data_IF_907575648282
#
_entry.id   IF_907575648282
#
_cell.length_a   1.000
_cell.length_b   1.000
_cell.length_c   1.000
_cell.angle_alpha   90.00
_cell.angle_beta   90.00
_cell.angle_gamma   90.00
#
_symmetry.space_group_name_H-M   'P 1'
#
loop_
_entity.id
_entity.type
_entity.pdbx_description
1 polymer ?
#
# COMPACT_ATOMS: atom_id res chain seq x y z
N UNK A 1 -13.64 -8.71 13.54
CA UNK A 1 -13.22 -7.48 12.56
C UNK A 1 -12.29 -7.42 11.85
N UNK A 2 -11.90 -7.95 10.66
CA UNK A 2 -11.19 -8.23 9.57
C UNK A 2 -10.38 -6.71 9.57
N UNK A 3 -9.33 -6.10 8.95
CA UNK A 3 -8.44 -4.88 8.92
C UNK A 3 -9.21 -4.66 7.18
N UNK A 4 -9.61 -5.83 6.88
CA UNK A 4 -9.94 -5.04 5.26
C UNK A 4 -11.73 -4.73 5.70
N UNK A 5 -12.21 -4.68 6.53
CA UNK A 5 -13.62 -4.35 6.80
C UNK A 5 -13.84 -3.06 7.19
N UNK A 6 -12.66 -2.38 7.69
CA UNK A 6 -12.84 -0.85 7.96
C UNK A 6 -11.67 -0.15 7.05
N UNK A 7 -11.73 0.42 6.31
CA UNK A 7 -10.86 1.36 5.29
C UNK A 7 -9.62 2.23 6.18
N UNK A 8 -10.23 2.47 7.29
CA UNK A 8 -9.45 3.50 7.93
C UNK A 8 -8.31 2.55 9.01
N UNK A 9 -8.61 1.11 9.16
CA UNK A 9 -7.91 0.42 10.06
C UNK A 9 -6.78 -0.11 9.13
N UNK A 10 -7.03 -0.49 7.43
CA UNK A 10 -6.26 -0.59 6.39
C UNK A 10 -4.72 0.35 6.15
N UNK A 11 -5.65 1.51 6.23
CA UNK A 11 -4.98 2.72 5.76
C UNK A 11 -4.27 2.93 7.03
N UNK A 12 -4.25 2.74 8.19
CA UNK A 12 -3.63 3.16 9.74
C UNK A 12 -2.66 1.55 9.79
N UNK A 13 -2.87 0.65 9.41
CA UNK A 13 -2.05 -0.56 9.48
C UNK A 13 -1.13 -0.63 8.33
N UNK A 14 -1.38 -0.17 7.58
CA UNK A 14 -0.15 -0.13 6.06
C UNK A 14 0.85 1.07 6.16
N UNK A 15 0.29 2.58 6.84
CA UNK A 15 1.08 3.86 7.50
C UNK A 15 2.10 3.27 8.35
N UNK A 16 1.74 2.71 9.57
CA UNK A 16 2.50 2.00 10.50
C UNK A 16 3.51 1.31 10.08
N UNK A 17 3.41 0.21 8.84
CA UNK A 17 4.29 -1.34 8.36
C UNK A 17 5.40 -0.25 7.50
N UNK A 18 4.67 0.21 6.50
CA UNK A 18 5.75 1.18 5.89
C UNK A 18 6.65 2.42 6.56
N UNK A 19 5.93 2.87 7.46
CA UNK A 19 6.78 4.13 8.34
C UNK A 19 7.56 3.35 9.57
N UNK A 20 7.25 1.65 10.15
CA UNK A 20 8.38 0.71 10.52
C UNK A 20 9.52 0.82 9.44
N UNK A 21 9.02 -0.18 8.60
CA UNK A 21 9.89 -0.39 7.67
C UNK A 21 11.10 0.36 6.87
N UNK A 22 10.15 1.17 6.69
CA UNK A 22 11.19 2.37 5.81
C UNK A 22 11.64 3.14 6.66
N UNK A 23 11.45 3.90 7.82
CA UNK A 23 12.45 3.93 9.35
C UNK A 23 13.91 3.24 9.30
N UNK A 24 13.40 1.94 9.13
CA UNK A 24 14.10 0.71 9.73
C UNK A 24 15.78 1.10 8.59
N UNK A 25 14.50 0.82 7.24
CA UNK A 25 16.09 0.77 5.96
C UNK A 25 16.56 2.47 5.87
N UNK A 26 15.87 3.81 5.96
CA UNK A 26 16.41 4.73 6.60
C UNK A 26 17.19 5.00 7.24
N UNK A 27 17.16 4.45 8.32
CA UNK A 27 17.95 3.69 9.38
C UNK A 27 19.28 3.37 9.48
N UNK A 28 19.39 1.98 8.84
CA UNK A 28 20.44 1.29 8.22
C UNK A 28 21.08 1.81 7.00
N UNK A 29 20.34 2.88 6.49
CA UNK A 29 21.50 3.28 5.08
C UNK A 29 21.92 4.89 6.00
N UNK A 30 21.81 5.33 6.46
CA UNK A 30 21.91 6.26 7.38
C UNK A 30 23.07 5.83 8.45
N UNK A 31 23.16 4.87 8.93
CA UNK A 31 23.95 4.21 10.21
C UNK A 31 25.80 3.37 9.14
N UNK A 32 25.22 2.74 7.59
CA UNK A 32 25.74 2.39 6.78
C UNK A 32 26.89 3.20 5.85
N UNK A 33 26.32 4.99 6.36
CA UNK A 33 26.93 5.53 5.39
C UNK A 33 26.75 6.11 3.60
N UNK A 34 25.54 5.37 4.12
CA UNK A 34 24.64 5.23 2.14
C UNK A 34 23.65 6.21 2.32
N UNK A 35 23.90 7.29 2.66
CA UNK A 35 23.09 8.26 3.26
C UNK A 35 21.41 9.09 1.85
N UNK A 36 22.15 8.97 0.62
CA UNK A 36 21.65 8.70 -0.32
C UNK A 36 20.69 7.75 -0.71
N UNK A 37 20.88 6.99 -0.38
CA UNK A 37 19.75 5.22 -0.36
C UNK A 37 18.58 5.95 0.73
N UNK A 38 18.80 6.83 1.54
CA UNK A 38 17.55 6.50 2.72
C UNK A 38 16.78 7.69 2.25
N UNK A 39 17.66 9.03 1.51
CA UNK A 39 17.33 9.75 1.00
C UNK A 39 16.54 9.54 -0.68
N UNK A 40 16.29 8.16 -1.24
CA UNK A 40 15.73 7.93 -2.31
C UNK A 40 14.02 7.53 -1.49
N UNK A 41 14.77 6.43 -0.56
CA UNK A 41 13.53 5.80 0.12
C UNK A 41 12.46 6.59 0.16
N UNK A 42 12.66 7.95 0.97
CA UNK A 42 11.91 9.26 1.71
C UNK A 42 11.18 9.69 -0.04
N UNK A 43 11.39 9.93 -0.77
CA UNK A 43 11.18 10.59 -2.45
C UNK A 43 10.36 8.92 -2.81
N UNK A 44 10.74 7.89 -2.98
CA UNK A 44 9.86 6.80 -3.15
C UNK A 44 8.28 6.57 -2.38
N UNK A 45 8.60 6.60 -1.09
CA UNK A 45 7.50 6.61 -0.47
C UNK A 45 6.42 7.87 -0.04
N UNK A 46 6.98 8.99 -0.65
CA UNK A 46 6.47 10.47 -1.00
C UNK A 46 5.77 10.55 -2.42
N UNK A 47 6.46 9.92 -3.38
CA UNK A 47 6.00 9.69 -4.85
C UNK A 47 4.46 8.84 -5.11
N UNK A 48 4.51 7.89 -3.96
CA UNK A 48 3.41 6.74 -3.89
C UNK A 48 2.37 7.51 -2.83
N UNK A 49 2.81 7.84 -1.84
CA UNK A 49 1.62 9.09 -0.82
C UNK A 49 0.95 9.76 -1.77
N UNK A 50 1.69 10.57 -2.20
CA UNK A 50 1.04 11.79 -3.49
C UNK A 50 0.17 10.80 -4.95
N UNK A 51 0.70 9.89 -4.71
CA UNK A 51 -0.53 9.25 -6.33
C UNK A 51 -1.18 8.38 -5.56
N UNK A 52 -1.65 8.20 -4.10
CA UNK A 52 -2.79 7.41 -3.52
C UNK A 52 -3.39 8.67 -3.37
N UNK A 53 -3.16 9.81 -2.22
CA UNK A 53 -3.47 10.52 -1.89
C UNK A 53 -4.49 11.58 -3.18
N UNK A 54 -3.78 11.91 -4.16
CA UNK A 54 -4.30 12.51 -5.22
C UNK A 54 -5.83 12.26 -6.02
N UNK A 55 -5.37 10.56 -5.78
CA UNK A 55 -6.40 9.66 -6.11
C UNK A 55 -7.72 10.11 -5.15
N UNK A 56 -7.55 9.38 -3.88
CA UNK A 56 -8.51 10.12 -2.59
C UNK A 56 -8.87 11.10 -2.55
N UNK A 57 -8.35 12.27 -2.82
CA UNK A 57 -8.97 13.54 -3.48
C UNK A 57 -9.79 14.06 -4.33
N UNK A 58 -9.08 13.40 -5.65
CA UNK A 58 -10.04 13.56 -6.63
C UNK A 58 -11.54 12.33 -6.51
N UNK A 59 -11.79 11.39 -5.87
CA UNK A 59 -12.07 10.47 -5.63
C UNK A 59 -13.77 10.93 -4.18
N UNK A 60 -12.91 12.09 -3.74
CA UNK A 60 -13.94 12.83 -2.85
C UNK A 60 -14.42 14.33 -3.20
N UNK A 61 -13.43 14.92 -4.08
CA UNK A 61 -14.13 15.91 -4.92
C UNK A 61 -15.47 15.70 -5.65
N UNK A 62 -14.85 15.04 -6.37
CA UNK A 62 -15.69 14.36 -8.11
C UNK A 62 -16.37 13.51 -8.08
N UNK A 63 -16.39 13.15 -6.80
CA UNK A 63 -17.50 11.97 -6.69
C UNK A 63 -18.06 10.75 -7.76
N UNK A 64 -17.55 10.07 -8.11
CA UNK A 64 -17.31 9.26 -9.12
C UNK A 64 -18.66 8.64 -9.47
N UNK A 65 -19.50 8.17 -9.01
CA UNK A 65 -20.15 7.18 -9.14
C UNK A 65 -21.79 8.61 -9.02
N UNK A 66 -21.48 9.71 -9.01
CA UNK A 66 -22.44 10.88 -9.45
C UNK A 66 -22.33 11.66 -10.66
N UNK A 67 -20.87 10.87 -10.88
CA UNK A 67 -20.52 12.55 -12.34
C UNK A 67 -20.51 10.86 -13.43
N UNK A 68 -21.13 11.05 -14.58
CA UNK A 68 -20.17 9.85 -15.40
C UNK A 68 -18.76 10.87 -16.29
N UNK A 69 -18.29 12.52 -15.99
CA UNK A 69 -17.44 12.75 -16.36
C UNK A 69 -16.04 12.47 -15.96
N UNK A 70 -16.36 11.53 -14.47
CA UNK A 70 -15.46 11.71 -13.48
C UNK A 70 -13.91 10.99 -14.63
N UNK A 71 -13.82 10.01 -15.31
CA UNK A 71 -12.74 9.63 -16.03
C UNK A 71 -12.39 10.59 -16.80
N UNK A 72 -12.91 11.39 -17.52
CA UNK A 72 -12.22 12.71 -17.97
C UNK A 72 -11.31 13.59 -17.39
N UNK A 73 -12.49 14.02 -16.29
CA UNK A 73 -11.79 14.90 -14.86
C UNK A 73 -10.71 14.49 -14.42
N UNK A 74 -10.42 13.19 -14.36
CA UNK A 74 -9.09 12.16 -13.78
C UNK A 74 -8.14 12.51 -14.89
N UNK A 75 -8.42 12.39 -16.24
CA UNK A 75 -7.53 12.55 -17.64
C UNK A 75 -6.62 14.13 -17.38
N UNK A 76 -8.00 15.21 -17.21
CA UNK A 76 -7.60 16.19 -17.37
C UNK A 76 -6.95 16.79 -15.92
N UNK A 77 -6.98 15.92 -14.78
CA UNK A 77 -6.20 16.37 -13.63
C UNK A 77 -4.60 15.71 -13.32
N UNK A 78 -4.74 14.59 -14.56
CA UNK A 78 -3.31 14.08 -14.68
C UNK A 78 -1.75 15.92 -15.18
N UNK A 79 -2.26 16.44 -15.83
CA UNK A 79 -1.69 17.54 -16.01
C UNK A 79 -0.75 17.97 -14.73
N UNK A 80 -1.65 17.90 -13.24
CA UNK A 80 -1.10 18.46 -11.94
C UNK A 80 -0.72 17.32 -11.17
N UNK A 81 -0.59 15.92 -11.48
CA UNK A 81 -0.05 14.65 -10.91
C UNK A 81 1.09 14.64 -11.65
N UNK A 82 1.41 14.62 -12.87
CA UNK A 82 2.42 13.66 -13.98
C UNK A 82 3.88 14.66 -13.65
N UNK A 83 3.64 16.13 -13.27
CA UNK A 83 4.71 17.38 -13.11
C UNK A 83 5.41 17.30 -11.62
N UNK A 84 4.84 16.69 -10.66
CA UNK A 84 5.14 16.30 -9.09
C UNK A 84 6.14 14.86 -9.21
N UNK A 85 5.20 14.22 -9.92
CA UNK A 85 6.16 12.63 -9.87
C UNK A 85 7.26 13.19 -10.83
N UNK A 86 7.25 13.43 -11.59
CA UNK A 86 8.30 13.56 -12.81
C UNK A 86 9.34 14.44 -11.72
N UNK A 87 9.08 15.75 -11.08
CA UNK A 87 10.57 16.11 -10.24
C UNK A 87 11.02 15.16 -9.06
N UNK A 88 9.90 14.31 -8.24
CA UNK A 88 10.56 13.67 -7.34
C UNK A 88 11.32 12.52 -8.28
N UNK A 89 11.27 12.00 -9.36
CA UNK A 89 11.93 10.85 -10.11
C UNK A 89 13.31 11.94 -10.60
N UNK A 90 13.18 12.65 -11.40
CA UNK A 90 14.15 13.75 -11.81
C UNK A 90 15.19 13.18 -10.40
N UNK A 91 14.61 13.97 -9.38
CA UNK A 91 15.57 14.26 -8.06
C UNK A 91 16.53 12.72 -7.80
N UNK A 92 15.70 11.82 -7.82
CA UNK A 92 16.10 10.43 -7.51
C UNK A 92 17.19 9.90 -8.58
N UNK A 93 16.95 10.33 -9.91
CA UNK A 93 17.92 10.20 -10.47
C UNK A 93 19.39 10.93 -10.72
N UNK A 94 19.21 12.41 -10.76
CA UNK A 94 20.54 13.31 -9.92
C UNK A 94 21.20 13.05 -9.10
N UNK A 95 20.47 12.42 -7.87
CA UNK A 95 21.44 12.32 -6.83
C UNK A 95 22.23 10.76 -7.51
N UNK A 96 21.96 10.12 -8.51
CA UNK A 96 22.74 8.86 -8.99
C UNK A 96 22.24 7.69 -8.71
N UNK A 97 23.26 6.51 -8.79
CA UNK A 97 22.16 5.27 -9.49
C UNK A 97 21.88 4.81 -7.86
N UNK A 98 22.39 5.08 -6.26
CA UNK A 98 22.15 4.87 -4.71
C UNK A 98 20.90 5.24 -4.56
N UNK A 99 20.99 6.69 -5.16
CA UNK A 99 19.24 7.13 -4.56
C UNK A 99 18.40 6.76 -5.55
N UNK A 100 18.63 6.32 -6.69
CA UNK A 100 17.51 5.74 -7.56
C UNK A 100 17.14 4.32 -7.47
N UNK A 101 17.73 3.29 -6.95
CA UNK A 101 17.66 2.42 -5.84
C UNK A 101 16.90 2.36 -4.39
N UNK A 102 17.43 3.51 -4.36
CA UNK A 102 16.17 3.96 -3.04
C UNK A 102 15.03 4.06 -3.27
N UNK A 103 15.21 5.18 -3.98
CA UNK A 103 13.80 5.32 -4.84
C UNK A 103 12.72 4.16 -5.35
N UNK A 104 13.39 3.57 -5.71
CA UNK A 104 12.57 1.68 -5.85
C UNK A 104 12.18 1.42 -4.76
N UNK A 105 13.05 1.27 -4.02
CA UNK A 105 12.56 0.81 -2.69
C UNK A 105 11.70 1.27 -1.81
N UNK A 106 11.79 2.81 -1.55
CA UNK A 106 10.76 3.72 -0.97
C UNK A 106 9.30 3.57 -1.79
N UNK A 107 9.33 3.01 -3.27
CA UNK A 107 7.84 2.75 -4.04
C UNK A 107 7.50 0.82 -3.75
N UNK A 108 8.37 -0.03 -3.35
CA UNK A 108 8.28 -1.20 -3.45
C UNK A 108 7.84 -1.39 -1.76
N UNK A 109 8.42 -0.82 -0.72
CA UNK A 109 7.59 -1.22 0.49
C UNK A 109 6.73 -0.98 1.13
N UNK A 110 5.82 -0.02 0.41
CA UNK A 110 4.09 0.22 0.84
C UNK A 110 3.56 -0.99 -0.35
N UNK A 111 3.95 -1.01 -1.29
CA UNK A 111 3.04 -2.17 -1.84
C UNK A 111 3.62 -3.77 -1.55
N UNK A 112 4.56 -4.02 -0.85
CA UNK A 112 4.92 -5.11 -0.15
C UNK A 112 4.17 -5.42 1.17
N UNK A 113 3.96 -3.97 1.92
CA UNK A 113 3.13 -4.03 2.90
C UNK A 113 1.65 -4.38 2.58
N UNK A 114 1.07 -3.72 1.90
CA UNK A 114 -0.05 -3.85 1.19
C UNK A 114 -0.50 -5.72 1.04
N UNK A 115 0.66 -6.10 -0.13
CA UNK A 115 0.41 -7.46 -0.51
C UNK A 115 0.82 -8.72 0.63
N UNK A 116 1.20 -8.04 1.74
CA UNK A 116 2.00 -9.16 3.01
C UNK A 116 0.63 -8.97 4.20
N UNK A 117 0.06 -7.71 4.41
CA UNK A 117 -1.68 -7.63 5.17
C UNK A 117 -2.56 -8.38 4.26
N UNK A 118 -2.29 -8.71 2.51
CA UNK A 118 -3.72 -9.10 2.08
C UNK A 118 -3.40 -10.67 2.36
N UNK A 119 -2.01 -11.43 2.12
CA UNK A 119 -1.91 -12.65 2.32
C UNK A 119 -2.56 -13.34 3.38
N UNK A 120 -1.87 -12.36 4.67
CA UNK A 120 -2.41 -13.09 5.72
C UNK A 120 -3.73 -12.81 6.16
N UNK A 121 -4.67 -11.86 5.55
CA UNK A 121 -6.17 -12.34 5.36
C UNK A 121 -6.67 -13.32 4.93
N UNK A 122 -5.88 -13.59 3.50
CA UNK A 122 -6.20 -14.63 2.69
C UNK A 122 -6.35 -16.29 3.41
N UNK A 123 -4.75 -15.64 4.18
CA UNK A 123 -4.62 -17.27 4.84
C UNK A 123 -5.18 -17.27 6.01
N UNK A 124 -5.45 -15.89 7.03
CA UNK A 124 -6.88 -16.23 8.18
C UNK A 124 -8.55 -16.53 7.88
N UNK A 125 -8.76 -16.00 6.50
CA UNK A 125 -10.28 -16.22 6.14
C UNK A 125 -9.79 -17.89 5.39
N UNK A 126 -8.99 -18.40 5.15
CA UNK A 126 -9.25 -20.03 4.40
C UNK A 126 -9.07 -20.82 5.87
N UNK A 127 -7.95 -20.47 6.56
CA UNK A 127 -8.09 -21.34 8.11
C UNK A 127 -9.40 -21.55 8.71
N UNK A 128 -9.85 -20.49 8.58
CA UNK A 128 -11.78 -20.24 9.30
C UNK A 128 -12.74 -20.96 8.51
N UNK A 129 -12.85 -21.43 7.37
CA UNK A 129 -13.81 -22.09 6.85
C UNK A 129 -13.22 -23.44 6.32
N UNK A 130 -11.81 -23.26 6.78
CA UNK A 130 -11.64 -25.13 6.85
C UNK A 130 -12.03 -25.75 8.36
N UNK A 131 -11.66 -24.99 9.42
CA UNK A 131 -12.29 -24.95 11.02
C UNK A 131 -13.65 -25.21 10.70
N UNK A 132 -14.52 -24.70 10.24
CA UNK A 132 -16.06 -24.39 10.31
C UNK A 132 -16.56 -25.94 9.55
N UNK A 133 -15.96 -26.06 8.41
CA UNK A 133 -15.76 -27.39 7.50
C UNK A 133 -15.93 -28.35 8.42
N UNK A 134 -14.99 -28.62 9.31
CA UNK A 134 -14.33 -29.75 10.29
C UNK A 134 -15.13 -30.11 11.37
N UNK A 135 -15.97 -29.02 12.26
CA UNK A 135 -16.55 -28.93 13.18
C UNK A 135 -18.16 -28.89 12.37
N UNK A 136 -18.42 -28.96 11.55
CA UNK A 136 -19.48 -29.55 10.83
C UNK A 136 -19.56 -30.49 10.25
N UNK A 137 -18.79 -31.17 9.83
CA UNK A 137 -18.55 -32.36 9.73
C UNK A 137 -18.83 -33.36 10.76
N UNK A 138 -17.72 -32.79 12.14
CA UNK A 138 -17.90 -33.52 12.97
C UNK A 138 -19.31 -33.86 14.00
N UNK A 139 -19.73 -32.59 13.62
CA UNK A 139 -21.56 -33.19 14.50
C UNK A 139 -22.47 -33.68 13.67
N UNK A 140 -22.36 -33.62 11.98
CA UNK A 140 -23.14 -34.17 11.51
C UNK A 140 -22.97 -35.96 11.41
N UNK A 141 -21.87 -36.49 11.74
CA UNK A 141 -20.84 -37.56 12.27
C UNK A 141 -21.36 -38.36 13.80
N UNK A 142 -22.11 -37.71 14.44
CA UNK A 142 -22.64 -37.57 15.68
C UNK A 142 -24.37 -37.71 16.27
N UNK A 143 -24.85 -37.61 14.83
CA UNK A 143 -26.42 -37.81 15.28
C UNK A 143 -26.51 -38.78 13.91
N UNK A 144 -26.87 -40.36 15.08
CA UNK A 144 -27.21 -41.30 14.26
C UNK A 144 -29.14 -41.08 13.38
N UNK A 145 -29.53 -41.12 12.06
CA UNK A 145 -30.18 -41.08 11.46
C UNK A 145 -31.60 -41.61 12.19
N UNK A 146 -33.05 -41.03 12.08
CA UNK A 146 -33.94 -41.48 12.62
C UNK A 146 -34.41 -43.03 12.04
#
# INVERSE_FOLDING_TARGET
>A
MSVMDDPARLARAVGKGTAVLGGLVVGASVLGGVWQVGVGVLLGVLALGWAIGFFVLATRFFQPQRNPLFPRLLMLSNPLKYPLLLVLAYFAVQGGALMALGFVVGIVLPLAVITGLAVREAVARGGDTNHRAQVYKSTNEREPPP
#
